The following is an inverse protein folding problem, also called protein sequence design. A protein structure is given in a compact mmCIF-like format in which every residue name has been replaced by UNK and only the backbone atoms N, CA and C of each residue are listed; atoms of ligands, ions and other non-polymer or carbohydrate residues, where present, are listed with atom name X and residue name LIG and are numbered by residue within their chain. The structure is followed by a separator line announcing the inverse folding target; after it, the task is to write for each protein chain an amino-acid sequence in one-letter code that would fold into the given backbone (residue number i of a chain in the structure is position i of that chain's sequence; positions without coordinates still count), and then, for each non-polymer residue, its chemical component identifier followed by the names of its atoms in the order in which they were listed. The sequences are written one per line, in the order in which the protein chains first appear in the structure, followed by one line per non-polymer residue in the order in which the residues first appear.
data_IF_858504377109
#
_entry.id   IF_858504377109
#
_cell.length_a   1.000
_cell.length_b   1.000
_cell.length_c   1.000
_cell.angle_alpha   90.00
_cell.angle_beta   90.00
_cell.angle_gamma   90.00
#
_symmetry.space_group_name_H-M   'P 1'
#
loop_
_entity.id
_entity.type
_entity.pdbx_description
1 polymer ?
#
# COMPACT_ATOMS: atom_id res chain seq x y z
N UNK A 1 -21.11 15.48 -3.85
CA UNK A 1 -19.56 16.13 -3.31
C UNK A 1 -18.34 14.76 -3.41
N UNK A 2 -17.69 15.60 -4.50
CA UNK A 2 -16.53 14.68 -4.76
C UNK A 2 -15.40 15.15 -3.94
N UNK A 3 -14.26 13.92 -3.59
CA UNK A 3 -13.35 14.67 -2.19
C UNK A 3 -12.24 14.32 -3.35
N UNK A 4 -10.98 15.52 -3.06
CA UNK A 4 -10.16 15.48 -4.23
C UNK A 4 -9.21 14.73 -3.62
N UNK A 5 -9.48 13.79 -2.20
CA UNK A 5 -8.18 12.64 -2.07
C UNK A 5 -8.72 11.65 -0.76
N UNK A 6 -8.21 11.02 -0.84
CA UNK A 6 -8.44 10.31 0.66
C UNK A 6 -8.70 10.49 2.03
N UNK A 7 -7.60 11.50 2.23
CA UNK A 7 -7.65 12.32 3.22
C UNK A 7 -9.08 13.44 3.38
N UNK A 8 -9.47 14.04 2.30
CA UNK A 8 -10.55 14.33 2.22
C UNK A 8 -11.63 14.07 2.71
N UNK A 9 -11.91 12.32 2.08
CA UNK A 9 -12.83 11.39 2.48
C UNK A 9 -12.87 10.96 4.34
N UNK A 10 -11.76 10.94 4.94
CA UNK A 10 -11.89 11.05 5.95
C UNK A 10 -12.33 11.90 6.96
N UNK A 11 -12.34 13.33 6.19
CA UNK A 11 -12.56 14.64 7.05
C UNK A 11 -14.17 15.10 6.88
N UNK A 12 -14.37 14.56 5.68
CA UNK A 12 -16.12 14.28 5.37
C UNK A 12 -16.56 13.25 6.43
N UNK A 13 -16.48 12.41 5.97
CA UNK A 13 -16.96 11.28 7.15
C UNK A 13 -16.91 11.35 8.55
N UNK A 14 -15.93 11.97 8.99
CA UNK A 14 -15.87 12.51 10.34
C UNK A 14 -17.12 13.66 10.93
N UNK A 15 -17.14 14.55 10.20
CA UNK A 15 -18.27 15.64 10.14
C UNK A 15 -19.26 15.19 10.04
N UNK A 16 -19.87 14.07 9.01
CA UNK A 16 -21.20 13.45 8.35
C UNK A 16 -22.04 12.59 9.18
N UNK A 17 -23.36 12.81 10.66
CA UNK A 17 -23.53 11.47 10.99
C UNK A 17 -24.35 10.23 10.35
N UNK A 18 -23.55 9.35 9.86
CA UNK A 18 -23.96 7.88 9.10
C UNK A 18 -22.99 8.06 7.62
N UNK A 19 -21.78 8.78 7.81
CA UNK A 19 -21.63 9.07 6.94
C UNK A 19 -20.21 7.80 6.28
N UNK A 20 -20.23 7.36 5.03
CA UNK A 20 -19.92 5.83 4.95
C UNK A 20 -18.87 6.30 3.51
N UNK A 21 -17.68 5.76 3.32
CA UNK A 21 -16.33 6.11 2.55
C UNK A 21 -15.63 5.13 2.35
N UNK A 22 -14.62 4.83 1.50
CA UNK A 22 -13.38 4.35 1.26
C UNK A 22 -12.26 4.85 1.24
N UNK A 23 -11.70 4.32 2.00
CA UNK A 23 -9.78 5.11 2.20
C UNK A 23 -8.42 4.64 2.15
N UNK A 24 -7.44 4.72 1.89
CA UNK A 24 -5.99 4.02 2.29
C UNK A 24 -6.04 3.87 3.88
N UNK A 25 -5.29 2.47 4.39
CA UNK A 25 -5.24 2.37 5.61
C UNK A 25 -4.42 3.53 6.51
N UNK A 26 -3.61 4.09 5.76
CA UNK A 26 -2.38 4.89 6.32
C UNK A 26 -3.26 5.92 6.49
N UNK A 27 -4.26 6.81 6.14
CA UNK A 27 -5.42 7.69 6.33
C UNK A 27 -6.30 7.49 7.59
N UNK A 28 -6.27 6.32 8.26
CA UNK A 28 -6.76 5.76 9.38
C UNK A 28 -6.64 7.29 10.68
N UNK A 29 -7.61 7.67 11.03
CA UNK A 29 -7.48 8.77 12.54
C UNK A 29 -8.47 7.96 13.78
N UNK A 30 -8.17 8.95 14.49
CA UNK A 30 -9.57 8.30 15.63
C UNK A 30 -10.82 8.56 15.17
N UNK A 31 -10.90 9.71 14.25
CA UNK A 31 -12.32 10.51 14.13
C UNK A 31 -13.25 9.38 12.74
N UNK A 32 -12.54 8.47 12.70
CA UNK A 32 -13.29 6.90 11.69
C UNK A 32 -12.84 5.82 12.42
N UNK A 33 -13.72 5.03 11.92
CA UNK A 33 -13.82 3.66 12.16
C UNK A 33 -13.94 2.63 11.32
N UNK A 34 -12.59 1.81 10.77
CA UNK A 34 -12.64 0.84 9.61
C UNK A 34 -13.28 -0.38 10.30
N UNK A 35 -13.99 -0.98 8.89
CA UNK A 35 -15.18 -2.44 9.32
C UNK A 35 -14.29 -3.48 8.58
N UNK A 36 -14.64 -4.52 9.51
CA UNK A 36 -14.21 -6.27 8.66
C UNK A 36 -15.20 -5.89 7.41
N UNK A 37 -14.75 -6.69 6.49
CA UNK A 37 -15.44 -7.37 5.25
C UNK A 37 -15.37 -8.65 4.79
N UNK A 38 -16.33 -8.64 4.42
CA UNK A 38 -16.19 -10.35 3.95
C UNK A 38 -15.99 -10.53 2.27
N UNK A 39 -15.54 -11.53 1.80
CA UNK A 39 -15.69 -11.64 0.50
C UNK A 39 -17.59 -12.01 -0.21
N UNK A 40 -18.04 -11.93 -1.20
CA UNK A 40 -18.96 -11.91 -1.84
C UNK A 40 -19.27 -13.74 -1.42
N UNK A 41 -20.90 -13.46 -0.94
CA UNK A 41 -21.21 -14.90 0.11
C UNK A 41 -20.75 -15.60 0.63
N UNK A 42 -19.67 -15.00 1.55
CA UNK A 42 -19.06 -15.21 2.67
C UNK A 42 -20.16 -14.62 4.13
N UNK A 43 -19.83 -15.25 5.10
CA UNK A 43 -20.36 -14.91 6.08
C UNK A 43 -19.25 -14.55 7.49
N UNK A 44 -17.28 -14.88 6.79
CA UNK A 44 -16.56 -14.34 7.85
C UNK A 44 -15.78 -12.99 7.18
N UNK A 45 -16.14 -12.21 8.41
CA UNK A 45 -15.58 -10.89 8.11
C UNK A 45 -14.39 -11.23 8.65
N UNK A 46 -13.45 -10.25 8.39
CA UNK A 46 -12.04 -10.22 8.18
C UNK A 46 -11.69 -8.60 8.61
N UNK A 47 -10.85 -8.62 9.84
CA UNK A 47 -10.67 -7.26 10.26
C UNK A 47 -9.33 -7.16 8.96
N UNK A 48 -9.14 -5.80 8.86
CA UNK A 48 -8.19 -4.65 8.27
C UNK A 48 -6.63 -4.70 8.72
N UNK A 49 -6.23 -5.63 9.68
CA UNK A 49 -4.79 -6.53 10.21
C UNK A 49 -3.75 -6.07 9.43
N UNK A 50 -2.43 -6.14 9.33
CA UNK A 50 -1.17 -6.09 8.87
C UNK A 50 -1.15 -7.27 8.38
N UNK A 51 -1.36 -8.59 9.19
CA UNK A 51 -1.45 -9.69 9.04
C UNK A 51 -2.54 -10.31 7.50
N UNK A 52 -3.55 -9.80 7.92
CA UNK A 52 -4.87 -10.12 6.99
C UNK A 52 -4.51 -9.60 5.51
N UNK A 53 -3.87 -8.51 5.81
CA UNK A 53 -3.66 -7.77 4.34
C UNK A 53 -2.35 -8.28 3.71
N UNK A 54 -1.62 -8.89 4.36
CA UNK A 54 -0.17 -9.44 3.62
C UNK A 54 -0.62 -11.26 3.08
N UNK A 55 -1.58 -11.82 3.89
CA UNK A 55 -1.78 -12.74 4.00
C UNK A 55 -2.94 -12.93 2.81
N UNK A 56 -3.68 -12.14 2.22
CA UNK A 56 -4.59 -11.76 1.33
C UNK A 56 -5.73 -12.17 1.95
N UNK A 57 -5.73 -12.20 3.19
CA UNK A 57 -7.53 -12.64 4.01
C UNK A 57 -8.32 -11.25 3.50
N UNK A 58 -7.77 -10.22 4.08
CA UNK A 58 -8.74 -9.01 3.73
C UNK A 58 -8.92 -8.55 2.33
N UNK A 59 -10.48 -8.46 2.25
CA UNK A 59 -10.65 -8.62 0.74
C UNK A 59 -9.97 -7.39 -0.07
N UNK A 60 -9.85 -6.20 0.59
CA UNK A 60 -9.57 -5.19 0.18
C UNK A 60 -7.89 -4.81 -0.08
N UNK A 61 -7.08 -5.70 0.13
CA UNK A 61 -5.75 -5.53 0.16
C UNK A 61 -5.22 -5.30 -1.30
N UNK A 62 -4.26 -4.49 -1.46
CA UNK A 62 -3.34 -4.09 -2.52
C UNK A 62 -2.46 -4.30 -2.67
N UNK A 63 -1.15 -4.39 -3.57
CA UNK A 63 -0.25 -3.45 -4.03
C UNK A 63 -0.51 -2.01 -4.58
N UNK A 64 0.47 -1.21 -3.81
CA UNK A 64 0.81 0.40 -4.47
C UNK A 64 1.77 -0.52 -5.51
N UNK A 65 1.33 -0.19 -6.81
CA UNK A 65 2.14 -0.68 -8.22
C UNK A 65 3.00 1.44 -8.39
N UNK A 66 4.72 0.95 -8.45
CA UNK A 66 5.38 2.08 -9.08
C UNK A 66 5.93 1.87 -10.70
N UNK A 67 5.20 2.71 -11.71
CA UNK A 67 5.24 2.48 -12.84
C UNK A 67 6.51 3.20 -13.31
N UNK A 68 7.47 2.35 -13.83
CA UNK A 68 8.63 2.73 -14.85
C UNK A 68 8.42 2.63 -16.08
N UNK A 69 9.20 2.89 -16.66
CA UNK A 69 9.12 3.50 -18.34
C UNK A 69 10.28 3.09 -18.65
N UNK A 70 10.89 1.74 -18.69
CA UNK A 70 11.96 0.78 -19.09
C UNK A 70 11.79 0.44 -20.09
N UNK A 71 13.17 1.22 -20.73
CA UNK A 71 13.28 0.76 -22.13
C UNK A 71 13.81 -1.02 -22.17
N UNK A 72 12.87 -1.81 -23.31
CA UNK A 72 13.34 -3.47 -23.26
C UNK A 72 14.88 -3.56 -23.49
N UNK A 73 15.45 -4.66 -22.69
CA UNK A 73 16.91 -4.55 -22.62
C UNK A 73 17.80 -3.61 -22.36
N UNK A 74 17.52 -2.58 -21.83
CA UNK A 74 18.12 -1.83 -21.48
C UNK A 74 18.25 -1.42 -20.08
N UNK A 75 19.31 -1.23 -19.64
CA UNK A 75 19.01 -1.20 -17.71
C UNK A 75 17.79 0.15 -17.90
N UNK A 76 17.54 0.18 -16.53
CA UNK A 76 16.88 1.74 -15.95
C UNK A 76 17.84 3.11 -15.92
N UNK A 77 17.72 3.99 -16.13
CA UNK A 77 18.54 5.33 -15.71
C UNK A 77 19.03 5.04 -14.65
N UNK A 78 20.45 5.14 -13.90
CA UNK A 78 20.94 4.95 -13.02
C UNK A 78 20.44 5.77 -11.75
N UNK A 79 19.51 6.68 -11.52
CA UNK A 79 18.99 7.60 -10.55
C UNK A 79 17.71 7.02 -10.38
N UNK A 80 17.36 6.53 -11.61
CA UNK A 80 15.95 5.86 -11.00
C UNK A 80 16.14 4.41 -10.64
N UNK A 81 17.15 3.90 -11.25
CA UNK A 81 17.53 2.44 -10.13
C UNK A 81 18.03 2.53 -8.71
N UNK A 82 18.55 3.58 -8.67
CA UNK A 82 19.25 3.77 -7.30
C UNK A 82 17.84 4.15 -6.14
N UNK A 83 17.06 5.41 -6.56
CA UNK A 83 15.35 5.31 -6.07
C UNK A 83 14.95 4.15 -5.88
N UNK A 84 14.48 3.42 -6.86
CA UNK A 84 14.25 2.24 -6.79
C UNK A 84 14.74 1.26 -5.63
N UNK A 85 15.74 0.97 -5.97
CA UNK A 85 16.56 0.51 -4.22
C UNK A 85 16.42 0.71 -3.02
N UNK A 86 16.48 2.24 -2.82
CA UNK A 86 16.09 2.97 -1.62
C UNK A 86 14.70 2.77 -1.44
N UNK A 87 13.50 2.42 -2.26
CA UNK A 87 12.01 2.53 -1.82
C UNK A 87 12.38 1.20 -2.00
N UNK A 88 12.80 -0.09 -2.05
CA UNK A 88 12.67 -1.37 -2.17
C UNK A 88 13.46 -1.75 -0.60
N UNK A 89 14.84 -1.19 -0.35
CA UNK A 89 15.89 -1.06 0.70
C UNK A 89 14.56 -1.35 2.21
N UNK A 90 15.33 -1.98 2.91
CA UNK A 90 14.91 -2.19 4.21
C UNK A 90 14.45 -0.45 5.11
N UNK A 91 15.73 0.37 4.66
CA UNK A 91 15.18 1.92 4.93
C UNK A 91 13.62 2.59 4.62
N UNK A 92 13.92 2.16 3.05
CA UNK A 92 12.54 2.65 2.45
C UNK A 92 11.31 2.38 3.02
N UNK A 93 11.65 1.13 3.74
CA UNK A 93 10.14 0.06 3.53
C UNK A 93 10.10 0.49 5.34
N UNK A 94 11.06 0.82 6.40
CA UNK A 94 11.11 1.27 7.62
C UNK A 94 10.09 2.98 7.37
N UNK A 95 10.31 3.86 6.42
CA UNK A 95 9.88 5.45 5.97
C UNK A 95 7.93 4.37 5.84
N UNK A 96 7.73 3.65 5.08
CA UNK A 96 6.42 2.89 4.80
C UNK A 96 5.77 2.68 6.17
N UNK A 97 6.27 1.83 6.75
CA UNK A 97 5.25 1.85 8.12
C UNK A 97 5.04 2.82 8.76
N UNK A 98 6.50 3.97 9.17
CA UNK A 98 6.23 5.17 9.88
C UNK A 98 4.96 5.92 9.17
N UNK A 99 5.14 5.61 7.72
CA UNK A 99 3.81 6.74 6.87
C UNK A 99 2.37 5.89 7.45
N UNK A 100 2.22 4.53 8.08
CA UNK A 100 1.21 3.69 8.63
C UNK A 100 0.62 3.22 7.13
N UNK A 101 1.46 2.50 6.85
CA UNK A 101 1.34 1.67 5.38
C UNK A 101 1.81 0.36 5.81
N UNK A 102 1.48 -1.09 5.02
CA UNK A 102 2.02 -2.05 6.21
C UNK A 102 3.45 -2.43 4.45
N UNK A 103 4.49 -2.76 4.92
CA UNK A 103 5.68 -2.60 4.30
C UNK A 103 5.50 -4.66 3.57
N UNK A 104 6.36 -3.80 2.13
CA UNK A 104 6.63 -4.79 1.31
C UNK A 104 6.94 -5.92 2.05
N UNK A 105 6.55 -7.14 1.83
CA UNK A 105 7.66 -8.58 2.05
C UNK A 105 8.87 -8.75 1.86
N UNK A 106 9.88 -9.11 2.37
CA UNK A 106 11.25 -9.30 1.31
C UNK A 106 11.20 -10.31 0.74
N UNK A 107 10.58 -11.25 0.29
CA UNK A 107 10.63 -12.03 -0.48
C UNK A 107 9.88 -11.09 -2.26
N UNK A 108 8.81 -9.92 -1.99
CA UNK A 108 8.49 -9.54 -2.67
C UNK A 108 9.34 -8.30 -3.25
N UNK A 109 10.16 -7.44 -2.55
CA UNK A 109 10.70 -6.74 -2.44
C UNK A 109 11.77 -7.06 -3.40
N UNK A 110 12.44 -8.46 -3.48
CA UNK A 110 13.95 -8.98 -3.87
C UNK A 110 13.41 -9.43 -5.46
N UNK A 111 12.47 -9.75 -5.45
CA UNK A 111 11.64 -10.54 -6.85
C UNK A 111 11.39 -9.00 -7.54
N UNK A 112 10.61 -7.93 -7.13
CA UNK A 112 10.35 -6.59 -7.49
C UNK A 112 11.93 -6.37 -8.33
N UNK A 113 12.62 -5.85 -7.42
CA UNK A 113 14.42 -5.80 -7.82
C UNK A 113 15.06 -6.56 -9.03
N UNK A 114 14.73 -7.98 -8.83
CA UNK A 114 15.32 -9.38 -9.74
C UNK A 114 14.71 -8.95 -11.72
N UNK A 115 13.16 -8.67 -11.60
CA UNK A 115 12.34 -7.99 -12.71
C UNK A 115 12.78 -6.93 -13.46
N UNK A 116 13.40 -5.92 -12.43
CA UNK A 116 14.12 -4.79 -13.34
C UNK A 116 15.43 -4.95 -13.42
N UNK A 117 16.01 -6.00 -13.14
CA UNK A 117 17.42 -6.21 -13.07
C UNK A 117 18.60 -5.78 -12.44
N UNK A 118 18.19 -5.28 -10.95
CA UNK A 118 18.86 -4.68 -10.09
C UNK A 118 19.03 -5.85 -9.16
N UNK A 119 19.78 -5.57 -8.09
CA UNK A 119 20.35 -6.37 -7.09
C UNK A 119 20.26 -5.33 -5.60
N UNK A 120 19.76 -5.85 -4.29
CA UNK A 120 20.09 -5.02 -3.35
C UNK A 120 21.53 -4.21 -3.37
N UNK A 121 21.72 -2.86 -2.80
CA UNK A 121 22.29 -2.55 -2.45
C UNK A 121 23.39 -3.27 -1.83
N UNK A 122 24.96 -3.09 -1.75
CA UNK A 122 25.59 -3.66 -0.25
C UNK A 122 25.44 -2.85 0.40
#
# INVERSE_FOLDING_TARGET
NEQPGSASVVQSISSSLNGVGYSGIGYKTASVKTVPLAKKGSTEFIEDTEENALNGKYPLSRFLYVYVNKAPNKPLNPLEAEFIKLVLSKQGQEVVVKDGYIPLPAKVAAKALADLGLKEGA
#
